data_IF_814514607716
#
_entry.id   IF_814514607716
#
_cell.length_a   1.000
_cell.length_b   1.000
_cell.length_c   1.000
_cell.angle_alpha   90.00
_cell.angle_beta   90.00
_cell.angle_gamma   90.00
#
_symmetry.space_group_name_H-M   'P 1'
#
loop_
_entity.id
_entity.type
_entity.pdbx_description
1 polymer ?
#
# COMPACT_ATOMS: atom_id res chain seq x y z
N UNK A 1 11.21 -20.78 -9.50
CA UNK A 1 10.93 -19.38 -9.13
C UNK A 1 9.88 -19.35 -8.02
N UNK A 2 10.49 -18.82 -7.02
CA UNK A 2 9.60 -18.67 -5.88
C UNK A 2 8.28 -17.11 -6.88
N UNK A 3 7.49 -17.61 -6.44
CA UNK A 3 6.15 -16.69 -6.89
C UNK A 3 5.61 -15.93 -5.63
N UNK A 4 5.57 -15.07 -5.74
CA UNK A 4 5.32 -13.80 -4.69
C UNK A 4 3.51 -13.91 -5.09
N UNK A 5 2.83 -13.67 -4.67
CA UNK A 5 1.27 -13.83 -5.31
C UNK A 5 0.53 -12.76 -4.83
N UNK A 6 0.44 -11.29 -5.42
CA UNK A 6 -0.11 -10.29 -5.21
C UNK A 6 -1.74 -10.69 -5.12
N UNK A 7 -2.95 -9.87 -4.80
CA UNK A 7 -3.99 -9.32 -5.15
C UNK A 7 -4.50 -9.19 -6.57
N UNK A 8 -5.23 -9.48 -7.36
CA UNK A 8 -5.22 -9.38 -8.56
C UNK A 8 -5.34 -8.34 -9.38
N UNK A 9 -6.04 -6.93 -8.28
CA UNK A 9 -6.15 -5.38 -8.74
C UNK A 9 -4.54 -5.16 -8.72
N UNK A 10 -3.73 -5.45 -7.16
CA UNK A 10 -2.37 -5.50 -7.09
C UNK A 10 -1.52 -5.94 -7.81
N UNK A 11 -1.68 -6.85 -8.34
CA UNK A 11 -0.77 -7.23 -9.53
C UNK A 11 -0.72 -6.59 -10.79
N UNK A 12 -2.32 -6.27 -10.96
CA UNK A 12 -2.22 -5.65 -12.62
C UNK A 12 -1.99 -4.29 -12.72
N UNK A 13 -2.49 -3.82 -11.32
CA UNK A 13 -1.83 -2.32 -10.89
C UNK A 13 -0.40 -2.66 -11.31
N UNK A 14 0.50 -3.10 -10.56
CA UNK A 14 1.66 -3.14 -10.63
C UNK A 14 2.35 -3.30 -11.80
N UNK A 15 1.51 -4.01 -12.94
CA UNK A 15 2.13 -4.68 -14.30
C UNK A 15 1.97 -3.61 -15.26
N UNK A 16 0.64 -2.84 -14.94
CA UNK A 16 0.45 -1.89 -16.01
C UNK A 16 1.71 -0.80 -15.68
N UNK A 17 1.40 -0.39 -14.42
CA UNK A 17 2.14 1.09 -13.87
C UNK A 17 4.11 0.64 -14.12
N UNK A 18 4.56 -0.15 -14.08
CA UNK A 18 6.24 -0.61 -13.83
C UNK A 18 6.28 -1.70 -14.84
N UNK A 19 5.76 -2.87 -14.96
CA UNK A 19 6.00 -3.99 -16.17
C UNK A 19 6.52 -5.20 -15.18
N UNK A 20 7.45 -5.38 -15.39
CA UNK A 20 8.44 -6.21 -13.93
C UNK A 20 9.24 -6.07 -12.95
N UNK A 21 8.85 -6.85 -11.87
CA UNK A 21 9.69 -6.24 -10.85
C UNK A 21 11.27 -6.31 -10.82
N UNK A 22 11.72 -5.45 -10.50
CA UNK A 22 13.06 -5.25 -10.04
C UNK A 22 13.40 -6.36 -9.12
N UNK A 23 14.95 -6.84 -9.03
CA UNK A 23 16.01 -7.78 -8.63
C UNK A 23 14.91 -7.29 -6.69
N UNK A 24 15.38 -6.11 -5.71
CA UNK A 24 14.66 -6.50 -4.39
C UNK A 24 13.61 -6.69 -4.60
N UNK A 25 12.85 -6.05 -5.78
CA UNK A 25 10.95 -6.20 -5.11
C UNK A 25 10.61 -8.15 -5.39
N UNK A 26 11.44 -8.76 -6.47
CA UNK A 26 11.43 -10.13 -6.83
C UNK A 26 11.52 -10.69 -5.29
N UNK A 27 13.19 -10.65 -4.89
CA UNK A 27 13.41 -11.38 -3.38
C UNK A 27 12.46 -11.00 -2.58
N UNK A 28 12.36 -9.48 -2.07
CA UNK A 28 11.51 -9.09 -1.25
C UNK A 28 10.19 -9.45 -0.72
N UNK A 29 9.58 -9.64 -1.41
CA UNK A 29 8.14 -10.18 -1.65
C UNK A 29 7.77 -11.02 -0.88
N UNK A 30 8.48 -12.53 -1.35
CA UNK A 30 7.63 -13.69 -0.88
C UNK A 30 8.52 -13.32 0.72
N UNK A 31 9.86 -12.82 1.38
CA UNK A 31 10.26 -12.96 2.22
C UNK A 31 9.29 -12.02 3.40
N UNK A 32 8.75 -10.72 2.66
CA UNK A 32 7.79 -9.85 3.44
C UNK A 32 6.25 -10.56 3.79
N UNK A 33 5.69 -11.21 2.95
CA UNK A 33 4.62 -11.99 2.74
C UNK A 33 4.69 -13.22 3.53
N UNK A 34 5.75 -13.34 4.09
CA UNK A 34 6.09 -15.20 4.95
C UNK A 34 5.78 -14.63 6.61
N UNK A 35 5.74 -12.87 6.74
CA UNK A 35 5.18 -12.51 7.65
C UNK A 35 6.66 -12.23 8.87
N UNK A 36 7.53 -12.67 8.46
CA UNK A 36 8.85 -12.69 8.84
C UNK A 36 9.88 -11.02 8.80
N UNK A 37 10.73 -10.73 9.76
CA UNK A 37 11.47 -9.54 9.43
C UNK A 37 12.41 -9.35 8.75
N UNK A 38 12.34 -8.58 7.38
CA UNK A 38 13.01 -8.34 6.70
C UNK A 38 13.97 -7.38 6.30
N UNK A 39 14.99 -7.62 5.94
CA UNK A 39 16.13 -6.50 5.67
C UNK A 39 16.46 -6.49 4.10
N UNK A 40 15.65 -5.50 3.40
CA UNK A 40 16.51 -5.42 1.80
C UNK A 40 17.19 -4.73 1.97
N UNK A 41 18.85 -4.87 1.64
CA UNK A 41 19.69 -4.17 1.24
C UNK A 41 20.28 -3.96 -0.39
N UNK A 42 19.50 -3.08 -1.14
CA UNK A 42 20.18 -2.55 -2.55
C UNK A 42 20.80 -1.56 -2.85
N UNK A 43 21.24 -1.12 -3.96
CA UNK A 43 20.92 0.74 -4.42
C UNK A 43 20.37 1.39 -4.30
N UNK A 44 20.64 2.23 -4.48
CA UNK A 44 19.56 3.61 -4.47
C UNK A 44 18.75 3.63 -5.71
N UNK A 45 17.77 3.89 -5.89
CA UNK A 45 16.86 3.80 -7.09
C UNK A 45 16.56 2.32 -7.47
N UNK A 46 16.61 1.45 -6.57
CA UNK A 46 16.19 0.00 -7.72
C UNK A 46 14.83 -0.33 -6.89
N UNK A 47 13.93 0.53 -6.23
CA UNK A 47 12.98 -0.01 -5.88
C UNK A 47 12.46 -0.46 -4.18
N UNK A 48 13.10 -0.15 -3.52
CA UNK A 48 13.17 -0.88 -2.50
C UNK A 48 11.81 -0.28 -1.23
N UNK A 49 11.79 0.74 -1.71
CA UNK A 49 10.47 1.24 -1.35
C UNK A 49 9.63 1.29 -1.38
N UNK A 50 9.04 0.66 -2.55
CA UNK A 50 7.98 0.14 -3.71
C UNK A 50 7.48 -1.44 -2.93
N UNK A 51 9.25 -1.95 -2.63
CA UNK A 51 8.91 -3.54 -2.48
C UNK A 51 8.71 -3.56 -1.25
N UNK A 52 8.36 -2.99 -0.24
CA UNK A 52 7.89 -2.85 0.98
C UNK A 52 6.54 -1.84 1.39
N UNK A 53 6.25 -0.58 0.86
CA UNK A 53 4.81 -0.20 0.48
C UNK A 53 3.94 -1.36 -0.22
N UNK A 54 4.54 -2.06 -1.39
CA UNK A 54 3.22 -3.25 -2.04
C UNK A 54 2.89 -4.42 -1.63
N UNK A 55 4.01 -4.76 -0.78
CA UNK A 55 3.52 -5.69 0.32
C UNK A 55 2.67 -5.53 1.21
N UNK A 56 2.87 -4.40 2.32
CA UNK A 56 1.64 -3.91 2.98
C UNK A 56 0.55 -3.71 2.16
N UNK A 57 0.34 -2.77 1.50
CA UNK A 57 -0.79 -2.52 0.53
C UNK A 57 -1.46 -4.01 -0.11
N UNK A 58 -0.58 -5.04 -0.05
CA UNK A 58 -1.45 -6.56 -0.87
C UNK A 58 -1.98 -6.52 0.00
N UNK A 59 -1.35 -6.97 1.55
CA UNK A 59 -2.39 -7.35 2.91
C UNK A 59 -3.23 -6.89 3.19
N UNK A 60 -3.39 -5.27 3.23
CA UNK A 60 -4.37 -4.43 3.41
C UNK A 60 -5.63 -4.28 2.56
N UNK A 61 -5.28 -4.67 1.12
CA UNK A 61 -6.61 -4.72 -0.04
C UNK A 61 -7.36 -6.11 0.47
N UNK A 62 -5.83 -7.61 1.24
CA UNK A 62 -6.52 -8.29 1.08
C UNK A 62 -7.58 -8.58 1.93
N UNK A 63 -7.14 -7.99 3.19
CA UNK A 63 -7.65 -8.37 4.73
C UNK A 63 -9.39 -7.36 4.32
N UNK A 64 -9.31 -5.92 3.36
CA UNK A 64 -10.21 -5.02 3.17
C UNK A 64 -11.52 -5.96 2.23
N UNK A 65 -11.07 -6.71 1.61
CA UNK A 65 -11.68 -7.78 1.15
C UNK A 65 -12.64 -8.62 2.04
N UNK A 66 -11.68 -8.89 2.71
CA UNK A 66 -12.82 -9.89 3.73
C UNK A 66 -13.45 -9.74 4.48
N UNK A 67 -12.83 -8.15 5.14
CA UNK A 67 -13.92 -8.05 6.18
C UNK A 67 -13.61 -6.09 6.27
N UNK A 68 -14.63 -5.20 6.68
CA UNK A 68 -14.44 -3.76 6.96
C UNK A 68 -12.88 -3.73 7.91
N UNK A 69 -12.00 -2.70 7.33
CA UNK A 69 -10.58 -2.29 7.77
C UNK A 69 -10.80 -1.76 8.98
N UNK A 70 -10.11 -2.25 10.48
CA UNK A 70 -10.52 -0.98 11.43
C UNK A 70 -9.84 0.18 11.42
N UNK A 71 -10.51 1.04 11.75
CA UNK A 71 -10.00 2.66 11.41
C UNK A 71 -8.77 2.99 12.54
N UNK A 72 -7.76 2.27 12.14
CA UNK A 72 -6.61 2.33 13.30
C UNK A 72 -5.30 2.68 12.00
N UNK A 73 -4.15 2.60 13.01
CA UNK A 73 -2.84 2.17 12.12
C UNK A 73 -2.25 1.51 12.12
N UNK A 74 -2.62 0.51 10.76
CA UNK A 74 -1.85 -0.74 10.58
C UNK A 74 -0.46 -1.14 10.10
N UNK A 75 -0.06 0.16 9.40
CA UNK A 75 1.48 0.18 9.11
C UNK A 75 2.25 1.51 9.05
N UNK A 76 3.18 1.09 9.51
CA UNK A 76 4.07 2.59 10.32
C UNK A 76 5.52 2.23 9.52
N UNK A 77 5.15 3.63 8.79
CA UNK A 77 6.70 3.49 7.50
C UNK A 77 7.75 5.06 8.64
N UNK A 78 9.18 4.90 9.48
CA UNK A 78 9.93 5.40 9.51
C UNK A 78 10.85 5.59 8.64
N UNK A 79 11.37 7.17 8.61
CA UNK A 79 11.89 8.43 7.74
C UNK A 79 13.04 8.75 8.62
N UNK A 80 14.32 8.72 8.56
CA UNK A 80 15.10 10.08 9.21
C UNK A 80 15.04 11.14 8.52
N UNK A 81 14.58 11.75 7.58
CA UNK A 81 14.42 12.27 6.74
C UNK A 81 12.70 12.83 6.64
N UNK A 82 12.45 14.20 7.12
CA UNK A 82 11.04 14.64 7.19
C UNK A 82 10.44 14.57 5.53
N UNK A 83 11.48 14.99 4.88
CA UNK A 83 11.00 15.50 2.72
C UNK A 83 10.83 14.29 2.43
N UNK A 84 11.61 13.13 3.05
CA UNK A 84 11.34 11.72 1.95
C UNK A 84 9.74 11.36 2.93
N UNK A 85 9.27 11.34 4.12
CA UNK A 85 8.04 11.15 4.38
C UNK A 85 6.91 11.69 3.85
N UNK A 86 7.03 13.45 3.37
CA UNK A 86 6.29 13.86 2.66
C UNK A 86 5.97 13.09 0.99
N UNK A 87 7.22 13.06 0.72
CA UNK A 87 7.31 12.16 -0.66
C UNK A 87 6.53 10.90 -0.63
N UNK A 88 6.88 10.22 0.78
CA UNK A 88 6.24 8.65 0.36
C UNK A 88 4.44 9.13 0.88
N UNK A 89 4.22 10.06 1.29
CA UNK A 89 2.66 10.07 1.51
C UNK A 89 1.97 10.31 0.20
N UNK A 90 2.57 11.63 -1.13
CA UNK A 90 2.44 11.47 -2.00
C UNK A 90 2.46 10.48 -3.03
N UNK A 91 3.69 9.51 -3.28
CA UNK A 91 3.88 8.23 -4.03
C UNK A 91 2.93 7.64 -3.74
N UNK A 92 2.46 7.16 -2.59
CA UNK A 92 1.31 6.60 -2.23
C UNK A 92 -0.48 6.34 -2.33
N UNK A 93 -0.48 8.37 -3.33
CA UNK A 93 -1.75 8.35 -3.41
C UNK A 93 -2.25 7.74 -4.83
N UNK A 94 -1.09 7.59 -5.85
CA UNK A 94 -1.49 6.64 -6.99
C UNK A 94 -1.18 5.48 -6.87
N UNK A 95 -0.51 4.71 -6.31
CA UNK A 95 -0.91 3.43 -6.09
C UNK A 95 -2.68 2.81 -5.73
N UNK A 96 -2.98 3.80 -4.00
CA UNK A 96 -3.99 3.40 -3.44
C UNK A 96 -5.23 3.63 -4.89
N UNK A 97 -4.73 4.80 -5.33
CA UNK A 97 -6.08 5.31 -6.52
C UNK A 97 -6.37 3.96 -7.68
N UNK A 98 -5.14 3.80 -8.16
CA UNK A 98 -5.24 2.78 -9.31
C UNK A 98 -5.64 0.91 -8.58
N UNK A 99 -5.32 1.25 -7.20
CA UNK A 99 -5.67 -0.45 -6.93
C UNK A 99 -7.01 -0.19 -6.71
N UNK A 100 -7.70 0.59 -5.98
CA UNK A 100 -9.40 0.88 -5.75
C UNK A 100 -9.87 0.82 -6.90
N UNK A 101 -9.33 1.35 -8.26
CA UNK A 101 -10.00 1.45 -9.37
C UNK A 101 -10.31 0.47 -10.26
N UNK A 102 -8.90 -0.44 -10.28
CA UNK A 102 -8.48 -2.00 -10.37
C UNK A 102 -9.92 -3.05 -9.82
N UNK A 103 -10.04 -2.46 -8.38
CA UNK A 103 -10.77 -3.60 -7.77
C UNK A 103 -12.41 -2.98 -7.99
N UNK A 104 -12.78 -2.06 -8.44
CA UNK A 104 -14.15 -1.55 -8.87
C UNK A 104 -14.23 -2.19 -10.04
N UNK A 105 -13.21 -2.31 -11.13
CA UNK A 105 -13.62 -2.61 -12.82
C UNK A 105 -13.98 -4.02 -12.59
N UNK A 106 -12.96 -4.99 -11.64
CA UNK A 106 -13.02 -6.08 -11.44
C UNK A 106 -13.78 -7.01 -10.77
N UNK A 107 -14.02 -6.47 -10.11
CA UNK A 107 -15.20 -7.18 -9.40
C UNK A 107 -16.76 -6.43 -9.40
N UNK A 108 -16.71 -6.12 -10.16
CA UNK A 108 -18.06 -5.39 -10.68
C UNK A 108 -18.93 -4.39 -9.04
N UNK A 109 -17.89 -3.98 -8.15
CA UNK A 109 -18.60 -2.96 -7.22
C UNK A 109 -18.79 -1.72 -7.88
N UNK A 110 -20.52 -1.44 -7.95
CA UNK A 110 -20.33 0.03 -8.37
C UNK A 110 -20.07 0.92 -6.72
N UNK A 111 -19.84 1.72 -7.29
CA UNK A 111 -19.14 3.32 -5.99
C UNK A 111 -20.61 3.15 -5.73
N UNK A 112 -20.83 2.82 -4.26
CA UNK A 112 -21.85 3.03 -3.40
C UNK A 112 -22.64 4.25 -3.41
N UNK A 113 -23.53 4.31 -4.38
CA UNK A 113 -24.51 5.74 -3.66
C UNK A 113 -25.92 4.92 -3.26
N UNK A 114 -25.71 5.10 -1.56
CA UNK A 114 -26.84 4.96 -1.38
C UNK A 114 -26.58 3.96 0.33
N UNK A 115 -26.87 4.51 1.61
CA UNK A 115 -27.26 3.68 2.65
C UNK A 115 -27.34 1.78 3.13
N UNK A 116 -26.42 1.08 2.03
CA UNK A 116 -26.65 0.00 2.52
C UNK A 116 -25.25 -0.97 1.95
N UNK A 117 -24.53 0.15 2.07
CA UNK A 117 -23.10 0.26 0.81
C UNK A 117 -22.39 -1.07 1.45
N UNK A 118 -21.50 -2.11 0.52
CA UNK A 118 -20.64 -2.43 0.67
C UNK A 118 -19.57 -1.28 0.48
N UNK A 119 -18.80 -1.52 1.90
CA UNK A 119 -17.54 -0.63 2.61
C UNK A 119 -16.79 -1.07 1.26
N UNK A 120 -16.29 0.77 0.97
CA UNK A 120 -15.14 0.59 0.07
C UNK A 120 -13.77 0.11 1.27
N UNK A 121 -12.87 0.01 0.36
CA UNK A 121 -11.30 -0.27 0.81
C UNK A 121 -10.59 1.16 1.12
N UNK A 122 -10.85 1.42 2.12
CA UNK A 122 -10.83 2.79 2.89
C UNK A 122 -9.23 2.32 3.57
N UNK A 123 -7.93 2.25 2.48
CA UNK A 123 -6.25 2.51 3.28
C UNK A 123 -6.11 3.66 2.61
N UNK A 124 -5.67 4.71 3.87
CA UNK A 124 -5.07 5.68 3.53
C UNK A 124 -3.47 5.41 4.26
N UNK A 125 -3.04 7.37 3.43
CA UNK A 125 -1.51 7.41 4.08
C UNK A 125 -1.57 8.80 4.61
N UNK A 126 -0.83 8.92 6.04
CA UNK A 126 -1.01 10.13 6.90
C UNK A 126 0.36 10.11 7.04
N UNK A 127 0.97 11.17 7.34
CA UNK A 127 1.71 11.53 8.10
C UNK A 127 2.30 12.52 9.00
N UNK A 128 3.11 11.82 10.24
CA UNK A 128 3.28 13.00 11.74
C UNK A 128 4.82 13.58 11.47
N UNK A 129 4.38 14.24 11.53
CA UNK A 129 6.33 14.95 12.03
C UNK A 129 6.19 16.26 13.15
N UNK A 130 7.39 16.40 13.45
CA UNK A 130 7.48 17.42 14.23
C UNK A 130 6.48 19.15 14.18
N UNK A 131 6.55 19.27 12.54
CA UNK A 131 5.49 20.43 11.56
C UNK A 131 3.85 20.03 12.28
N UNK A 132 3.75 18.99 12.68
CA UNK A 132 2.18 18.31 12.35
C UNK A 132 1.61 19.34 13.28
N UNK A 133 0.57 19.79 13.68
CA UNK A 133 -0.34 20.63 14.34
C UNK A 133 -1.13 19.65 15.38
N UNK A 134 -1.00 20.01 16.60
CA UNK A 134 -1.29 19.26 17.51
C UNK A 134 -3.30 18.78 17.42
N UNK A 135 -4.16 19.24 16.57
CA UNK A 135 -5.34 19.52 16.23
C UNK A 135 -5.32 18.15 14.76
N UNK A 136 -4.35 18.31 14.00
CA UNK A 136 -3.68 17.35 13.04
C UNK A 136 -3.28 16.00 13.86
N UNK A 137 -2.36 16.00 15.12
CA UNK A 137 -2.26 15.11 15.55
C UNK A 137 -3.71 14.22 16.28
N UNK A 138 -4.41 14.74 16.68
CA UNK A 138 -5.38 14.29 17.27
C UNK A 138 -6.22 13.91 16.36
N UNK A 139 -6.68 14.09 14.91
CA UNK A 139 -7.56 13.83 13.70
C UNK A 139 -6.92 12.67 13.08
N UNK A 140 -5.84 12.36 13.49
CA UNK A 140 -5.32 10.76 13.00
C UNK A 140 -5.08 9.50 13.77
#
# INVERSE_FOLDING_TARGET
MQSFRFYPAVARWFEQTFGSPTEPQARGWPAIQSGRHVLISAPTGSGKTLAAFLASLDILFREGMKAELPDETQVVYVSPLKALSNDIRKNLQEPLAGIRALLQETEGRPPSQGDGAASEIDVRAEVRTGDTTAAQRQAL
#
